data_IF_054723957707
#
_entry.id   IF_054723957707
#
_cell.length_a   1.000
_cell.length_b   1.000
_cell.length_c   1.000
_cell.angle_alpha   90.00
_cell.angle_beta   90.00
_cell.angle_gamma   90.00
#
_symmetry.space_group_name_H-M   'P 1'
#
loop_
_entity.id
_entity.type
_entity.pdbx_description
1 polymer ?
#
# COMPACT_ATOMS: atom_id res chain seq x y z
N UNK A 1 -33.13 23.27 -30.48
CA UNK A 1 -31.80 22.52 -29.79
C UNK A 1 -30.51 22.63 -31.18
N UNK A 2 -29.19 22.26 -31.03
CA UNK A 2 -28.59 22.28 -31.69
C UNK A 2 -27.74 20.82 -30.95
N UNK A 3 -27.53 19.95 -31.83
CA UNK A 3 -26.42 18.83 -30.69
C UNK A 3 -25.76 18.53 -32.32
N UNK A 4 -24.40 18.87 -32.40
CA UNK A 4 -23.60 18.13 -33.66
C UNK A 4 -23.37 16.46 -33.44
N UNK A 5 -23.24 16.19 -31.87
CA UNK A 5 -23.28 14.43 -32.11
C UNK A 5 -24.14 14.09 -32.51
N UNK A 6 -25.53 14.37 -32.33
CA UNK A 6 -26.82 13.59 -32.68
C UNK A 6 -27.84 15.15 -33.92
N UNK A 7 -27.38 15.45 -34.98
CA UNK A 7 -27.97 16.78 -35.71
C UNK A 7 -29.71 16.12 -35.55
N UNK A 8 -29.77 14.59 -36.22
CA UNK A 8 -31.77 13.98 -36.51
C UNK A 8 -32.34 14.80 -35.15
N UNK A 9 -31.85 15.16 -33.76
CA UNK A 9 -32.75 16.08 -33.22
C UNK A 9 -32.80 17.06 -33.12
N UNK A 10 -32.13 17.89 -34.08
CA UNK A 10 -31.89 19.19 -33.97
C UNK A 10 -33.61 19.95 -34.83
N UNK A 11 -33.74 20.82 -34.24
CA UNK A 11 -35.72 21.65 -34.81
C UNK A 11 -36.74 20.39 -33.98
N UNK A 12 -36.53 19.56 -33.33
CA UNK A 12 -37.66 18.90 -32.50
C UNK A 12 -37.88 19.23 -31.08
N UNK A 13 -38.73 19.47 -30.45
CA UNK A 13 -39.51 20.14 -29.07
C UNK A 13 -38.79 18.72 -28.72
N UNK A 14 -38.32 18.96 -27.48
CA UNK A 14 -38.00 17.59 -26.35
C UNK A 14 -38.46 18.10 -25.05
N UNK A 15 -39.11 18.93 -24.82
CA UNK A 15 -39.82 19.11 -23.64
C UNK A 15 -39.81 18.29 -23.01
N UNK A 16 -40.61 17.01 -23.28
CA UNK A 16 -41.33 15.73 -22.67
C UNK A 16 -40.07 14.74 -22.38
N UNK A 17 -39.20 14.93 -23.54
CA UNK A 17 -37.92 13.88 -23.63
C UNK A 17 -37.64 13.06 -21.98
N UNK A 18 -37.49 12.22 -21.34
CA UNK A 18 -36.83 11.07 -20.24
C UNK A 18 -35.66 10.66 -20.88
N UNK A 19 -34.63 11.20 -19.95
CA UNK A 19 -33.32 10.18 -20.03
C UNK A 19 -33.45 8.57 -19.19
N UNK A 20 -32.67 7.84 -19.59
CA UNK A 20 -32.27 6.40 -19.23
C UNK A 20 -32.95 6.58 -17.66
N UNK A 21 -32.96 7.43 -16.34
CA UNK A 21 -33.57 7.58 -15.46
C UNK A 21 -34.80 8.17 -15.09
N UNK A 22 -35.10 8.39 -15.91
CA UNK A 22 -36.63 8.59 -16.06
C UNK A 22 -36.72 10.51 -15.76
N UNK A 23 -35.37 11.07 -15.74
CA UNK A 23 -36.22 12.69 -15.62
C UNK A 23 -35.43 13.13 -16.93
N UNK A 24 -36.52 14.67 -17.07
CA UNK A 24 -36.73 14.89 -17.81
C UNK A 24 -35.79 16.32 -18.38
N UNK A 25 -35.02 15.97 -18.91
CA UNK A 25 -33.20 16.27 -19.08
C UNK A 25 -33.18 17.67 -19.78
N UNK A 26 -33.77 18.05 -20.80
CA UNK A 26 -34.25 19.66 -21.36
C UNK A 26 -34.72 20.47 -20.25
N UNK A 27 -36.12 20.20 -19.53
CA UNK A 27 -36.43 20.98 -18.70
C UNK A 27 -35.23 21.12 -17.38
N UNK A 28 -34.68 20.23 -16.82
CA UNK A 28 -33.48 20.29 -16.09
C UNK A 28 -32.21 21.44 -16.23
N UNK A 29 -31.82 21.13 -17.36
CA UNK A 29 -30.97 22.14 -18.23
C UNK A 29 -31.78 23.53 -18.76
N UNK A 30 -32.45 23.66 -18.73
CA UNK A 30 -33.58 25.08 -18.59
C UNK A 30 -33.25 25.75 -17.14
N UNK A 31 -33.83 25.03 -16.53
CA UNK A 31 -34.04 25.32 -15.08
C UNK A 31 -32.81 25.89 -14.69
N UNK A 32 -31.59 24.61 -14.31
CA UNK A 32 -30.25 25.35 -13.86
C UNK A 32 -29.55 26.43 -14.73
N UNK A 33 -29.83 26.73 -15.98
CA UNK A 33 -29.60 27.94 -16.75
C UNK A 33 -29.83 29.16 -16.07
N UNK A 34 -31.73 29.25 -16.00
CA UNK A 34 -32.13 30.37 -15.24
C UNK A 34 -32.30 30.59 -13.80
N UNK A 35 -31.86 29.22 -13.33
CA UNK A 35 -31.61 29.98 -11.73
C UNK A 35 -29.94 30.75 -11.51
N UNK A 36 -29.10 31.10 -12.49
CA UNK A 36 -28.10 32.00 -12.47
C UNK A 36 -26.93 31.45 -12.74
N UNK A 37 -27.07 30.49 -13.71
CA UNK A 37 -25.95 29.76 -14.69
C UNK A 37 -25.80 28.80 -13.87
N UNK A 38 -25.75 27.64 -13.77
CA UNK A 38 -25.51 26.54 -13.21
C UNK A 38 -25.47 24.91 -13.69
N UNK A 39 -25.43 24.31 -12.85
CA UNK A 39 -24.99 22.70 -13.20
C UNK A 39 -26.75 21.75 -13.24
N UNK A 40 -26.33 20.76 -14.20
CA UNK A 40 -27.59 19.97 -14.21
C UNK A 40 -26.83 18.65 -14.31
N UNK A 41 -27.20 17.54 -13.32
CA UNK A 41 -26.83 16.36 -14.13
C UNK A 41 -28.23 15.26 -14.53
N UNK A 42 -27.55 14.76 -15.86
CA UNK A 42 -28.37 13.34 -16.46
C UNK A 42 -28.06 12.78 -17.79
N UNK A 43 -28.66 11.80 -17.94
CA UNK A 43 -28.12 10.56 -18.74
C UNK A 43 -28.35 10.81 -20.46
N UNK A 44 -27.24 11.17 -21.40
CA UNK A 44 -27.32 10.93 -22.48
C UNK A 44 -26.47 10.07 -23.23
N UNK A 45 -26.66 9.58 -24.18
CA UNK A 45 -25.54 8.96 -25.02
C UNK A 45 -24.61 9.61 -25.24
N UNK A 46 -23.09 8.89 -24.69
CA UNK A 46 -21.82 9.21 -25.09
C UNK A 46 -21.43 8.74 -26.51
N UNK A 47 -20.91 9.32 -27.29
CA UNK A 47 -20.35 9.06 -28.59
C UNK A 47 -19.75 7.51 -28.46
N UNK A 48 -18.35 8.00 -27.54
CA UNK A 48 -17.78 6.95 -27.33
C UNK A 48 -17.28 5.33 -27.38
N UNK A 49 -18.88 5.20 -26.15
CA UNK A 49 -19.02 4.04 -26.23
C UNK A 49 -20.61 3.59 -26.68
N UNK A 50 -20.96 4.22 -27.28
CA UNK A 50 -22.43 4.35 -28.11
C UNK A 50 -23.79 3.98 -27.10
N UNK A 51 -23.95 4.30 -25.60
CA UNK A 51 -24.89 3.81 -25.19
C UNK A 51 -24.52 5.38 -23.92
N UNK A 52 -25.72 5.34 -23.68
CA UNK A 52 -26.43 6.44 -22.32
C UNK A 52 -25.06 6.28 -21.18
N UNK A 53 -24.64 7.55 -20.63
CA UNK A 53 -23.83 7.67 -20.09
C UNK A 53 -23.86 8.98 -18.87
N UNK A 54 -23.68 8.83 -17.32
CA UNK A 54 -24.20 9.82 -16.96
C UNK A 54 -23.13 11.20 -17.08
N UNK A 55 -23.88 12.41 -17.50
CA UNK A 55 -23.04 14.11 -17.84
C UNK A 55 -23.26 14.74 -16.96
N UNK A 56 -22.44 15.39 -16.41
CA UNK A 56 -22.35 16.59 -15.84
C UNK A 56 -22.28 17.46 -16.96
N UNK A 57 -23.81 18.32 -16.90
CA UNK A 57 -23.31 20.30 -17.89
C UNK A 57 -23.37 21.27 -17.11
N UNK A 58 -22.88 22.37 -17.69
CA UNK A 58 -22.69 23.28 -16.52
C UNK A 58 -23.70 24.36 -17.94
N UNK A 59 -24.19 25.44 -17.70
CA UNK A 59 -25.47 25.57 -18.25
C UNK A 59 -25.88 27.10 -18.18
N UNK A 60 -25.76 27.71 -18.93
CA UNK A 60 -26.23 29.41 -19.60
C UNK A 60 -26.96 29.88 -20.31
N UNK A 61 -27.24 30.75 -19.69
CA UNK A 61 -28.41 31.50 -20.33
C UNK A 61 -27.69 32.85 -21.31
N UNK A 62 -28.14 32.63 -22.72
CA UNK A 62 -27.76 33.75 -23.31
C UNK A 62 -29.43 34.80 -23.62
N UNK A 63 -29.52 36.06 -23.13
CA UNK A 63 -30.82 37.01 -22.26
C UNK A 63 -31.26 37.06 -23.95
N UNK A 64 -30.07 37.58 -24.54
CA UNK A 64 -30.63 38.61 -26.26
C UNK A 64 -31.05 37.91 -27.07
N UNK A 65 -30.69 35.84 -26.91
CA UNK A 65 -31.37 35.12 -28.05
C UNK A 65 -32.39 34.26 -27.73
N UNK A 66 -32.51 34.63 -26.03
CA UNK A 66 -33.31 33.58 -25.44
C UNK A 66 -32.77 31.79 -25.73
N UNK A 67 -31.64 31.62 -25.98
CA UNK A 67 -30.75 30.34 -25.83
C UNK A 67 -30.49 30.12 -24.65
N UNK A 68 -30.41 28.72 -24.20
CA UNK A 68 -29.52 27.91 -23.61
C UNK A 68 -28.23 27.28 -24.10
N UNK A 69 -27.24 27.64 -23.44
CA UNK A 69 -25.51 26.81 -24.23
C UNK A 69 -25.31 26.09 -22.83
N UNK A 70 -24.88 24.90 -22.99
CA UNK A 70 -24.36 23.75 -22.26
C UNK A 70 -22.78 23.30 -22.55
N UNK A 71 -22.50 23.30 -21.87
CA UNK A 71 -21.12 22.31 -21.95
C UNK A 71 -20.65 21.19 -20.64
N UNK A 72 -20.43 20.15 -20.82
CA UNK A 72 -20.12 18.89 -19.88
C UNK A 72 -19.49 18.17 -20.33
N UNK A 73 -18.75 17.73 -19.31
CA UNK A 73 -18.47 15.92 -19.41
C UNK A 73 -19.04 14.70 -19.21
N UNK A 74 -18.41 13.71 -18.81
CA UNK A 74 -19.43 12.32 -18.47
C UNK A 74 -18.74 11.93 -17.81
N UNK A 75 -19.12 12.05 -16.12
CA UNK A 75 -18.76 11.24 -15.41
C UNK A 75 -18.04 9.60 -14.91
N UNK A 76 -18.28 9.31 -16.00
CA UNK A 76 -18.05 7.44 -16.52
C UNK A 76 -16.74 7.79 -16.54
N UNK A 77 -16.12 8.90 -17.33
CA UNK A 77 -14.33 8.90 -17.54
C UNK A 77 -13.37 9.54 -16.35
N UNK A 78 -14.41 10.06 -15.66
CA UNK A 78 -13.38 10.28 -13.97
C UNK A 78 -13.06 9.27 -13.16
N UNK A 79 -14.48 8.51 -13.49
CA UNK A 79 -14.52 7.30 -12.55
C UNK A 79 -13.53 6.20 -13.18
N UNK A 80 -13.30 5.83 -14.82
CA UNK A 80 -12.43 5.15 -15.19
C UNK A 80 -10.74 5.60 -14.67
N UNK A 81 -10.68 6.75 -14.85
CA UNK A 81 -9.12 7.32 -14.60
C UNK A 81 -8.93 7.40 -13.32
N UNK A 82 -9.63 7.46 -12.79
CA UNK A 82 -9.66 7.31 -10.91
C UNK A 82 -9.08 5.64 -10.84
N UNK A 83 -10.01 4.97 -11.23
CA UNK A 83 -9.75 3.12 -11.63
C UNK A 83 -8.48 3.43 -11.77
N UNK A 84 -7.98 3.63 -13.06
CA UNK A 84 -6.60 3.18 -13.13
C UNK A 84 -5.65 3.99 -12.79
N UNK A 85 -5.65 5.29 -11.87
CA UNK A 85 -4.76 5.03 -10.73
C UNK A 85 -5.21 5.04 -9.07
N UNK A 86 -6.07 4.40 -9.45
CA UNK A 86 -6.27 3.64 -8.01
C UNK A 86 -5.32 2.05 -7.98
N UNK A 87 -5.31 1.43 -9.13
CA UNK A 87 -4.93 0.22 -9.53
C UNK A 87 -3.36 0.25 -9.47
N UNK A 88 -2.99 1.53 -9.80
CA UNK A 88 -1.10 1.49 -9.84
C UNK A 88 -0.90 1.69 -8.36
N UNK A 89 -1.72 2.45 -7.26
CA UNK A 89 -1.36 2.70 -5.94
C UNK A 89 -1.62 1.38 -5.45
N UNK A 90 -2.61 0.48 -5.75
CA UNK A 90 -2.60 -0.77 -5.15
C UNK A 90 -1.73 -1.94 -5.05
N UNK A 91 -1.16 -1.81 -6.80
CA UNK A 91 0.18 -2.34 -6.49
C UNK A 91 1.22 -1.96 -6.37
N UNK A 92 1.67 -0.80 -6.08
CA UNK A 92 3.27 -0.49 -5.79
C UNK A 92 2.71 -0.45 -4.39
N UNK A 93 1.36 -1.03 -3.26
CA UNK A 93 1.35 -0.76 -2.14
C UNK A 93 1.50 -2.42 -1.46
N UNK A 94 0.78 -3.52 -2.68
CA UNK A 94 1.11 -4.69 -1.77
C UNK A 94 2.57 -4.91 -2.34
N UNK A 95 3.68 -4.46 -3.15
CA UNK A 95 4.84 -4.31 -3.12
C UNK A 95 5.79 -3.96 -2.31
N UNK A 96 5.38 -3.12 -1.62
CA UNK A 96 5.79 -2.05 -0.33
C UNK A 96 5.67 -3.26 0.56
N UNK A 97 5.04 -3.78 1.04
CA UNK A 97 4.33 -4.71 2.36
C UNK A 97 4.65 -6.18 1.61
N UNK A 98 5.01 -6.69 0.66
CA UNK A 98 5.63 -7.84 0.68
C UNK A 98 6.92 -8.15 0.63
N UNK A 99 8.09 -6.68 0.24
CA UNK A 99 8.92 -6.05 0.44
C UNK A 99 9.67 -6.15 2.10
N UNK A 100 8.45 -5.04 2.48
CA UNK A 100 8.87 -5.05 3.90
C UNK A 100 8.84 -6.08 5.14
N UNK A 101 7.80 -6.95 4.68
CA UNK A 101 7.63 -8.45 5.35
C UNK A 101 8.85 -9.13 5.25
N UNK A 102 9.67 -9.34 4.07
CA UNK A 102 10.61 -9.85 3.68
C UNK A 102 11.79 -9.86 4.42
N UNK A 103 12.05 -8.47 4.18
CA UNK A 103 12.86 -7.69 5.30
C UNK A 103 13.06 -8.03 6.96
N UNK A 104 11.77 -8.17 7.22
CA UNK A 104 11.56 -8.43 8.58
C UNK A 104 11.99 -9.88 9.17
N UNK A 105 11.55 -10.75 7.96
CA UNK A 105 11.46 -12.30 8.35
C UNK A 105 13.25 -12.39 8.37
N UNK A 106 13.89 -11.47 7.22
CA UNK A 106 15.21 -12.17 7.25
C UNK A 106 15.97 -11.50 8.67
N UNK A 107 15.67 -10.27 9.05
CA UNK A 107 16.24 -9.56 10.00
C UNK A 107 16.03 -11.17 10.83
N UNK A 108 14.93 -11.25 11.64
CA UNK A 108 14.36 -12.73 12.24
C UNK A 108 15.15 -13.49 12.22
N UNK A 109 15.74 -14.12 10.87
CA UNK A 109 16.29 -14.87 10.79
C UNK A 109 17.54 -15.11 11.18
N UNK A 110 18.63 -13.87 10.80
CA UNK A 110 19.85 -13.35 11.10
C UNK A 110 19.87 -13.62 12.76
N UNK A 111 19.30 -12.79 13.53
CA UNK A 111 19.03 -12.36 14.49
C UNK A 111 18.75 -13.70 15.73
N UNK A 112 18.47 -14.59 15.08
CA UNK A 112 17.87 -16.04 15.93
C UNK A 112 19.52 -16.69 15.49
N UNK A 113 19.86 -16.61 14.46
CA UNK A 113 20.97 -17.43 13.98
C UNK A 113 22.15 -16.85 14.43
N UNK A 114 22.22 -15.83 15.30
CA UNK A 114 23.24 -14.78 15.60
C UNK A 114 23.39 -15.55 17.15
N UNK A 115 21.99 -15.63 17.65
CA UNK A 115 21.93 -15.84 19.18
C UNK A 115 22.55 -16.89 19.47
N UNK A 116 22.01 -18.15 18.36
CA UNK A 116 22.32 -19.28 18.90
C UNK A 116 24.10 -19.79 18.65
N UNK A 117 24.54 -18.88 17.84
CA UNK A 117 25.70 -18.99 17.57
C UNK A 117 26.54 -18.49 18.40
N UNK A 118 26.05 -17.17 18.79
CA UNK A 118 27.03 -16.79 20.40
C UNK A 118 27.13 -17.48 21.28
N UNK A 119 25.44 -17.91 22.07
CA UNK A 119 25.09 -18.68 22.83
C UNK A 119 26.63 -19.93 22.74
N UNK A 120 26.16 -20.70 21.91
CA UNK A 120 26.79 -22.03 21.61
C UNK A 120 28.90 -21.79 21.65
N UNK A 121 29.03 -20.43 21.17
CA UNK A 121 30.91 -20.34 21.14
C UNK A 121 31.38 -19.43 22.04
N UNK A 122 30.08 -18.93 22.22
CA UNK A 122 30.97 -17.68 23.95
C UNK A 122 30.23 -18.38 24.85
N UNK A 123 28.48 -18.11 25.19
CA UNK A 123 28.02 -17.94 26.28
C UNK A 123 28.46 -19.47 27.39
N UNK A 124 28.08 -20.56 26.74
CA UNK A 124 28.09 -21.60 27.11
C UNK A 124 30.01 -21.71 27.64
N UNK A 125 30.76 -21.90 27.09
CA UNK A 125 32.29 -22.44 27.14
C UNK A 125 32.49 -20.73 28.46
N UNK A 126 32.23 -19.87 28.27
CA UNK A 126 32.58 -19.20 29.16
C UNK A 126 31.76 -19.01 30.47
N UNK A 127 30.48 -19.70 30.86
CA UNK A 127 29.66 -20.10 31.90
C UNK A 127 30.38 -21.70 32.56
N UNK A 128 30.65 -22.24 31.59
CA UNK A 128 31.95 -23.65 32.02
C UNK A 128 32.73 -22.99 32.08
N UNK A 129 33.95 -22.27 31.68
CA UNK A 129 35.17 -21.85 32.68
C UNK A 129 35.08 -21.34 34.16
N UNK A 130 33.88 -20.50 34.16
CA UNK A 130 33.21 -19.53 35.65
C UNK A 130 33.06 -20.89 36.47
N UNK A 131 32.24 -21.96 36.36
CA UNK A 131 31.56 -22.67 37.08
C UNK A 131 32.61 -23.32 37.51
N UNK A 132 33.72 -23.82 36.63
CA UNK A 132 35.21 -25.39 36.63
C UNK A 132 36.02 -24.20 37.90
N UNK A 133 36.28 -23.07 37.76
CA UNK A 133 36.93 -21.47 39.15
C UNK A 133 36.11 -21.38 39.81
N UNK A 134 34.90 -21.73 40.06
CA UNK A 134 34.09 -21.22 41.46
C UNK A 134 34.73 -22.81 42.19
N UNK A 135 34.35 -23.75 41.56
CA UNK A 135 34.00 -25.26 42.18
C UNK A 135 35.85 -25.68 42.63
N UNK A 136 36.73 -24.85 42.25
CA UNK A 136 38.21 -25.15 42.76
C UNK A 136 38.11 -23.80 43.94
N UNK A 137 37.73 -22.47 43.63
CA UNK A 137 37.44 -21.52 44.76
C UNK A 137 37.20 -22.24 45.97
N UNK A 138 35.43 -23.00 45.97
CA UNK A 138 35.33 -23.57 47.22
C UNK A 138 35.73 -24.56 47.99
N UNK A 139 36.81 -25.26 47.52
CA UNK A 139 37.47 -25.97 47.78
C UNK A 139 37.52 -27.81 48.21
N UNK A 140 36.34 -27.79 46.66
CA UNK A 140 35.73 -29.18 47.04
C UNK A 140 36.43 -29.37 45.16
N UNK A 141 37.14 -28.72 44.78
CA UNK A 141 36.70 -28.54 43.14
C UNK A 141 38.55 -30.02 42.52
N UNK A 142 37.46 -30.64 41.59
CA UNK A 142 38.38 -31.60 40.85
C UNK A 142 38.86 -31.33 39.88
N UNK A 143 40.40 -31.45 40.28
CA UNK A 143 41.50 -30.87 39.58
C UNK A 143 41.66 -31.68 38.30
N UNK A 144 41.00 -32.38 37.94
CA UNK A 144 41.24 -33.79 36.90
C UNK A 144 40.03 -33.11 35.84
N UNK A 145 39.28 -32.00 36.21
CA UNK A 145 38.54 -31.35 35.12
C UNK A 145 39.39 -30.70 34.13
N UNK A 146 38.95 -30.65 32.62
CA UNK A 146 39.85 -29.51 31.62
C UNK A 146 38.28 -29.59 30.88
N UNK A 147 38.15 -28.27 30.40
CA UNK A 147 37.46 -27.18 29.52
C UNK A 147 37.71 -27.39 27.97
N UNK A 148 37.03 -27.91 27.49
CA UNK A 148 37.01 -28.56 25.56
C UNK A 148 37.77 -27.36 24.77
N UNK A 149 38.75 -27.25 24.61
CA UNK A 149 39.42 -26.45 23.48
C UNK A 149 38.43 -26.45 22.00
N UNK A 150 37.47 -25.72 22.07
CA UNK A 150 36.62 -25.66 20.57
C UNK A 150 36.48 -24.74 19.88
N UNK A 151 37.65 -23.87 20.00
CA UNK A 151 37.77 -22.78 19.20
C UNK A 151 39.47 -22.14 19.26
N UNK A 152 39.85 -21.26 18.57
CA UNK A 152 41.00 -20.50 18.14
C UNK A 152 41.12 -19.08 18.06
N UNK A 153 39.75 -18.67 19.44
CA UNK A 153 39.63 -17.13 19.54
C UNK A 153 39.86 -17.18 20.99
N UNK A 154 39.62 -16.20 21.37
CA UNK A 154 39.99 -15.60 22.79
C UNK A 154 39.31 -16.58 24.15
N UNK A 155 38.27 -17.33 23.91
CA UNK A 155 37.67 -18.15 24.64
C UNK A 155 37.71 -19.39 24.46
N UNK A 156 38.83 -19.84 22.94
CA UNK A 156 39.86 -21.23 23.04
C UNK A 156 40.93 -20.97 23.91
N UNK A 157 41.40 -19.27 24.15
CA UNK A 157 42.69 -19.63 24.84
C UNK A 157 42.63 -19.35 26.18
N UNK A 158 41.32 -19.01 26.49
CA UNK A 158 40.94 -18.98 27.89
C UNK A 158 41.08 -20.68 28.56
N UNK A 159 40.20 -21.41 27.67
CA UNK A 159 40.15 -22.76 28.12
C UNK A 159 41.63 -23.61 27.79
N UNK A 160 42.48 -23.69 27.25
CA UNK A 160 43.70 -23.62 27.17
C UNK A 160 44.70 -23.41 27.91
N UNK A 161 44.55 -21.77 28.60
CA UNK A 161 45.02 -21.52 30.10
C UNK A 161 44.78 -21.75 31.22
N UNK A 162 43.43 -22.03 30.97
CA UNK A 162 43.01 -22.91 32.40
C UNK A 162 43.65 -24.42 32.11
N UNK A 163 43.45 -25.34 31.46
CA UNK A 163 44.22 -26.10 31.63
C UNK A 163 45.45 -26.91 31.89
N UNK A 164 46.22 -25.31 31.09
CA UNK A 164 47.53 -25.48 31.82
C UNK A 164 47.61 -25.14 33.21
N UNK A 165 46.64 -24.45 33.74
CA UNK A 165 47.30 -23.69 35.11
C UNK A 165 46.33 -24.96 35.88
N UNK A 166 45.54 -25.31 35.58
CA UNK A 166 45.30 -26.81 36.70
C UNK A 166 46.49 -27.88 36.34
N UNK A 167 47.05 -28.36 35.33
CA UNK A 167 48.19 -28.87 35.31
C UNK A 167 49.57 -29.23 36.11
N UNK A 168 49.72 -27.69 36.29
CA UNK A 168 50.45 -27.25 37.48
C UNK A 168 50.75 -27.27 38.77
N UNK A 169 49.16 -27.85 39.04
CA UNK A 169 48.70 -27.77 40.97
C UNK A 169 48.87 -29.29 41.12
#
# INVERSE_FOLDING_TARGET
MLLPTRPEMEGKNRWQDKDTKGAFLIQGIIKSAREGDGFSEYWTNKPSIGRDAPKLSFNLVLDKYQWVVGTGFYIDDIDNELATLRSEREETMYGSLKTGVLFILVILGVTLAATVVIGNRVTRPLADAVAALNDIADGDGDLTQRLKVQSKDEVGQLAAAFNRFVERI
#
